data_IF_405167016176
#
_entry.id   IF_405167016176
#
_cell.length_a   1.000
_cell.length_b   1.000
_cell.length_c   1.000
_cell.angle_alpha   90.00
_cell.angle_beta   90.00
_cell.angle_gamma   90.00
#
_symmetry.space_group_name_H-M   'P 1'
#
loop_
_entity.id
_entity.type
_entity.pdbx_description
1 polymer ?
#
# COMPACT_ATOMS: atom_id res chain seq x y z
N UNK A 1 -1.58 -29.16 -29.80
CA UNK A 1 -1.99 -28.65 -28.95
C UNK A 1 -1.08 -27.89 -28.36
N UNK A 2 -1.24 -26.10 -29.28
CA UNK A 2 -0.12 -25.46 -28.54
C UNK A 2 -1.07 -24.83 -27.26
N UNK A 3 -0.64 -24.31 -26.40
CA UNK A 3 -0.76 -23.73 -24.64
C UNK A 3 -1.66 -22.32 -24.86
N UNK A 4 -2.34 -21.94 -25.35
CA UNK A 4 -2.25 -20.45 -24.97
C UNK A 4 -1.88 -19.59 -23.56
N UNK A 5 -0.58 -19.21 -23.60
CA UNK A 5 -0.24 -18.91 -22.23
C UNK A 5 -0.77 -17.23 -22.37
N UNK A 6 -1.98 -16.42 -21.56
CA UNK A 6 -2.03 -15.51 -22.42
C UNK A 6 -1.24 -14.54 -22.38
N UNK A 7 -0.27 -13.59 -22.91
CA UNK A 7 0.39 -12.56 -23.35
C UNK A 7 0.00 -11.68 -21.48
N UNK A 8 0.83 -11.89 -20.67
CA UNK A 8 1.13 -11.20 -19.60
C UNK A 8 1.70 -9.91 -20.02
N UNK A 9 0.83 -8.94 -20.41
CA UNK A 9 0.93 -7.58 -20.81
C UNK A 9 1.94 -6.60 -19.95
N UNK A 10 2.73 -5.50 -20.46
CA UNK A 10 3.71 -4.94 -20.05
C UNK A 10 2.97 -4.13 -19.01
N UNK A 11 1.74 -3.95 -19.17
CA UNK A 11 1.55 -3.12 -17.89
C UNK A 11 0.66 -3.85 -16.71
N UNK A 12 0.43 -5.06 -16.94
CA UNK A 12 0.35 -6.25 -15.56
C UNK A 12 1.53 -6.27 -14.95
N UNK A 13 2.65 -5.88 -15.57
CA UNK A 13 4.31 -6.63 -15.54
C UNK A 13 4.83 -5.58 -14.47
N UNK A 14 4.45 -3.84 -15.16
CA UNK A 14 4.80 -2.95 -14.78
C UNK A 14 3.62 -2.49 -12.86
N UNK A 15 2.78 -2.75 -13.30
CA UNK A 15 1.85 -2.93 -12.14
C UNK A 15 2.46 -3.69 -10.90
N UNK A 16 2.87 -5.19 -11.07
CA UNK A 16 3.37 -5.84 -10.33
C UNK A 16 4.52 -5.51 -9.81
N UNK A 17 5.56 -5.04 -10.80
CA UNK A 17 7.05 -4.44 -10.19
C UNK A 17 6.57 -3.17 -9.44
N UNK A 18 5.63 -2.80 -9.45
CA UNK A 18 5.34 -1.01 -8.22
C UNK A 18 4.98 -1.64 -7.04
N UNK A 19 3.80 -2.57 -7.31
CA UNK A 19 3.16 -3.55 -5.90
C UNK A 19 4.67 -4.02 -4.80
N UNK A 20 5.17 -4.79 -5.79
CA UNK A 20 6.78 -5.28 -5.05
C UNK A 20 7.26 -4.07 -4.34
N UNK A 21 7.69 -3.18 -5.36
CA UNK A 21 8.58 -1.88 -4.46
C UNK A 21 7.62 -1.55 -3.16
N UNK A 22 6.49 -1.88 -3.53
CA UNK A 22 5.51 -1.14 -2.17
C UNK A 22 5.76 -1.92 -1.15
N UNK A 23 5.54 -3.19 -1.50
CA UNK A 23 5.44 -4.38 0.23
C UNK A 23 7.04 -4.19 0.25
N UNK A 24 8.58 -4.49 -0.61
CA UNK A 24 9.48 -4.38 -0.30
C UNK A 24 9.75 -3.10 0.69
N UNK A 25 8.79 -1.76 0.10
CA UNK A 25 9.12 -0.22 1.38
C UNK A 25 8.31 -0.71 2.60
N UNK A 26 7.41 -1.18 2.46
CA UNK A 26 6.61 -1.46 3.45
C UNK A 26 7.71 -2.74 5.16
N UNK A 27 8.06 -3.77 4.33
CA UNK A 27 9.48 -4.62 5.29
C UNK A 27 10.00 -3.71 5.49
N UNK A 28 10.72 -3.29 4.78
CA UNK A 28 11.88 -2.42 5.37
C UNK A 28 11.43 -0.90 6.47
N UNK A 29 10.52 -0.59 5.94
CA UNK A 29 9.34 0.44 7.42
C UNK A 29 9.32 -0.07 8.56
N UNK A 30 8.96 -1.26 8.69
CA UNK A 30 8.06 -1.91 9.15
C UNK A 30 9.51 -2.40 10.07
N UNK A 31 11.03 -2.43 9.82
CA UNK A 31 12.09 -3.20 10.27
C UNK A 31 12.71 -2.44 10.73
N UNK A 32 12.34 -0.72 10.98
CA UNK A 32 12.47 -0.13 11.40
C UNK A 32 11.70 0.39 12.55
N UNK A 33 10.37 0.77 12.60
CA UNK A 33 9.33 0.47 13.67
C UNK A 33 8.23 -0.13 13.28
N UNK A 34 8.21 -1.59 14.09
CA UNK A 34 7.91 -2.31 13.96
C UNK A 34 5.87 -2.71 14.78
N UNK A 35 6.51 -1.18 15.42
CA UNK A 35 4.77 -0.62 15.37
C UNK A 35 4.07 -0.13 14.99
N UNK A 36 4.36 0.38 13.49
CA UNK A 36 3.86 1.01 12.53
C UNK A 36 2.87 0.51 11.88
N UNK A 37 1.54 1.21 11.90
CA UNK A 37 0.22 0.13 11.81
C UNK A 37 -0.54 1.42 10.82
N UNK A 38 -1.72 1.21 10.29
CA UNK A 38 -2.53 1.94 9.59
C UNK A 38 -3.59 3.07 11.21
N UNK A 39 -4.05 2.31 12.01
CA UNK A 39 -4.84 2.81 12.99
C UNK A 39 -4.04 3.82 13.60
N UNK A 40 -2.78 3.46 14.12
CA UNK A 40 -1.07 4.00 14.98
C UNK A 40 -1.38 5.76 14.24
N UNK A 41 -1.23 6.00 12.55
CA UNK A 41 -0.59 6.81 11.92
C UNK A 41 -2.31 7.21 11.70
N UNK A 42 -3.26 6.97 11.48
CA UNK A 42 -4.98 7.58 11.57
C UNK A 42 -5.05 8.13 13.35
N UNK A 43 -4.74 7.90 14.30
CA UNK A 43 -4.25 8.16 15.68
C UNK A 43 -3.76 9.38 15.30
N UNK A 44 -2.32 9.50 14.47
CA UNK A 44 -1.41 10.46 14.82
C UNK A 44 -1.86 11.71 13.40
N UNK A 45 -3.23 11.81 13.67
CA UNK A 45 -3.98 13.09 12.36
C UNK A 45 -3.75 14.47 12.88
N UNK A 46 -2.86 15.26 11.90
CA UNK A 46 -2.48 16.84 12.35
C UNK A 46 -3.49 18.22 12.34
N UNK A 47 -4.88 17.30 11.61
CA UNK A 47 -6.09 18.18 11.34
C UNK A 47 -6.99 17.54 11.72
N UNK A 48 -8.03 18.05 11.99
CA UNK A 48 -9.39 17.44 11.64
C UNK A 48 -10.28 18.33 11.14
N UNK A 49 -9.52 18.63 10.11
CA UNK A 49 -10.17 19.05 8.57
C UNK A 49 -11.24 18.28 7.80
N UNK A 50 -12.32 18.20 7.60
CA UNK A 50 -13.13 17.09 6.69
C UNK A 50 -12.50 16.81 5.76
N UNK A 51 -12.18 17.77 4.99
CA UNK A 51 -11.57 17.73 3.49
C UNK A 51 -10.49 16.85 3.69
N UNK A 52 -9.20 17.62 4.20
CA UNK A 52 -8.53 16.81 5.13
C UNK A 52 -8.41 15.19 5.16
N UNK A 53 -9.05 14.95 6.11
CA UNK A 53 -9.89 13.22 6.60
C UNK A 53 -10.48 12.85 5.15
N UNK A 54 -10.84 13.19 4.32
CA UNK A 54 -11.23 12.30 2.83
C UNK A 54 -10.14 12.14 2.34
N UNK A 55 -9.42 13.12 2.04
CA UNK A 55 -8.09 12.35 1.69
C UNK A 55 -7.24 11.77 2.16
N UNK A 56 -7.08 11.54 3.04
CA UNK A 56 -6.71 10.20 3.90
C UNK A 56 -7.11 9.10 3.80
N UNK A 57 -8.22 9.27 3.93
CA UNK A 57 -8.85 7.20 3.50
C UNK A 57 -8.47 6.40 2.12
N UNK A 58 -8.05 7.70 1.41
CA UNK A 58 -7.50 7.07 0.36
C UNK A 58 -5.65 6.54 0.12
N UNK A 59 -5.29 7.09 1.43
CA UNK A 59 -3.67 7.00 2.03
C UNK A 59 -3.90 5.17 2.40
N UNK A 60 -4.91 5.56 3.55
CA UNK A 60 -4.92 3.70 4.10
C UNK A 60 -5.64 2.62 3.21
N UNK A 61 -5.91 3.05 2.08
CA UNK A 61 -6.34 2.53 1.08
C UNK A 61 -4.95 1.84 0.23
N UNK A 62 -4.44 2.79 -0.15
CA UNK A 62 -2.65 2.49 -0.72
C UNK A 62 -2.23 1.34 0.66
N UNK A 63 -1.86 2.40 1.82
CA UNK A 63 -1.14 1.49 2.33
C UNK A 63 -1.65 0.00 3.22
N UNK A 64 -3.12 -0.52 2.75
CA UNK A 64 -3.64 -1.68 2.46
C UNK A 64 -3.14 -2.48 1.57
N UNK A 65 -3.37 -1.97 0.23
CA UNK A 65 -2.58 -2.60 -0.90
C UNK A 65 -1.10 -2.41 -0.99
N UNK A 66 -0.68 -2.09 0.02
CA UNK A 66 1.37 -2.63 -0.02
C UNK A 66 1.54 -3.33 1.10
N UNK A 67 0.32 -3.70 2.01
CA UNK A 67 0.65 -4.81 3.43
C UNK A 67 0.90 -3.86 4.44
N UNK A 68 0.76 -2.70 4.78
CA UNK A 68 0.82 -2.55 5.87
C UNK A 68 0.05 -2.52 6.79
N UNK A 69 0.04 -3.35 8.47
CA UNK A 69 -0.94 -3.84 9.54
C UNK A 69 -2.07 -2.84 9.69
N UNK A 70 -3.55 -3.27 9.97
CA UNK A 70 -4.57 -2.25 10.64
C UNK A 70 -4.22 -1.49 11.98
N UNK A 71 -3.41 -2.42 12.80
CA UNK A 71 -3.20 -3.10 14.41
C UNK A 71 -4.15 -1.30 15.25
#
# INVERSE_FOLDING_TARGET
MAGLVPAIDVPALALLGVRDKARAAVQAGLALDRCFTISRFRANTPSDDPTFLVKRERVYESMRIAGVPEG
#
